data_IF_165319224925
#
_entry.id   IF_165319224925
#
_cell.length_a   1.000
_cell.length_b   1.000
_cell.length_c   1.000
_cell.angle_alpha   90.00
_cell.angle_beta   90.00
_cell.angle_gamma   90.00
#
_symmetry.space_group_name_H-M   'P 1'
#
loop_
_entity.id
_entity.type
_entity.pdbx_description
1 polymer ?
#
# COMPACT_ATOMS: atom_id res chain seq x y z
N UNK A 1 -8.94 5.55 -22.57
CA UNK A 1 -7.77 6.00 -22.44
C UNK A 1 -8.29 7.13 -21.52
N UNK A 2 -9.06 7.90 -20.88
CA UNK A 2 -9.54 9.16 -20.32
C UNK A 2 -9.40 8.30 -19.13
N UNK A 3 -10.04 7.35 -18.76
CA UNK A 3 -10.36 6.65 -17.67
C UNK A 3 -8.95 5.73 -16.87
N UNK A 4 -7.99 5.23 -17.86
CA UNK A 4 -6.87 5.40 -17.69
C UNK A 4 -6.40 6.23 -16.52
N UNK A 5 -6.06 6.94 -17.14
CA UNK A 5 -5.16 8.65 -16.94
C UNK A 5 -5.94 8.77 -15.57
N UNK A 6 -7.74 8.75 -15.14
CA UNK A 6 -8.19 9.84 -14.47
C UNK A 6 -7.44 8.24 -13.03
N UNK A 7 -7.60 6.68 -13.46
CA UNK A 7 -7.99 5.88 -12.57
C UNK A 7 -5.94 5.41 -11.82
N UNK A 8 -5.17 6.15 -12.51
CA UNK A 8 -3.85 5.65 -12.25
C UNK A 8 -3.46 6.97 -11.88
N UNK A 9 -4.10 8.49 -11.99
CA UNK A 9 -3.86 9.72 -11.00
C UNK A 9 -4.40 9.53 -9.64
N UNK A 10 -5.81 9.24 -9.43
CA UNK A 10 -6.45 8.81 -8.43
C UNK A 10 -5.59 8.01 -7.70
N UNK A 11 -5.28 6.55 -8.04
CA UNK A 11 -5.18 5.34 -7.04
C UNK A 11 -3.25 6.41 -6.59
N UNK A 12 -2.15 6.80 -7.64
CA UNK A 12 -1.51 7.19 -6.89
C UNK A 12 -0.90 8.92 -6.39
N UNK A 13 -1.64 9.64 -6.56
CA UNK A 13 -1.90 10.78 -6.26
C UNK A 13 -2.69 11.07 -5.30
N UNK A 14 -3.77 10.92 -5.23
CA UNK A 14 -4.59 10.44 -3.56
C UNK A 14 -4.61 9.46 -3.09
N UNK A 15 -4.72 8.79 -3.41
CA UNK A 15 -4.11 7.18 -2.43
C UNK A 15 -2.77 7.39 -2.21
N UNK A 16 -1.69 8.50 -2.63
CA UNK A 16 -0.26 8.24 -2.28
C UNK A 16 -0.39 9.71 -1.22
N UNK A 17 -1.30 10.39 -1.06
CA UNK A 17 -1.08 11.51 0.00
C UNK A 17 -2.21 10.95 0.92
N UNK A 18 -3.09 10.32 0.99
CA UNK A 18 -4.04 9.70 1.99
C UNK A 18 -3.40 8.77 2.66
N UNK A 19 -2.70 7.41 2.00
CA UNK A 19 -1.74 6.54 2.50
C UNK A 19 -0.92 7.23 3.57
N UNK A 20 -0.03 8.36 2.78
CA UNK A 20 0.94 8.90 3.43
C UNK A 20 0.14 9.87 5.04
N UNK A 21 -0.77 10.54 4.77
CA UNK A 21 -1.90 11.17 6.10
C UNK A 21 -1.99 10.01 7.10
N UNK A 22 -2.69 8.95 6.19
CA UNK A 22 -2.87 7.96 7.66
C UNK A 22 -1.85 7.32 7.97
N UNK A 23 -0.75 7.19 7.20
CA UNK A 23 0.41 6.54 8.32
C UNK A 23 1.39 7.57 9.77
N UNK A 24 1.32 8.59 8.98
CA UNK A 24 1.46 9.66 10.07
C UNK A 24 0.54 10.04 10.77
N UNK A 25 -0.34 10.13 10.96
CA UNK A 25 -1.16 9.93 12.08
C UNK A 25 -1.47 8.99 12.76
N UNK A 26 -1.24 7.90 12.52
CA UNK A 26 -0.65 6.11 13.20
C UNK A 26 0.16 5.96 13.75
N UNK A 27 1.39 6.74 13.54
CA UNK A 27 2.45 6.65 13.12
C UNK A 27 3.02 8.17 14.54
N UNK A 28 1.67 8.77 14.70
CA UNK A 28 1.96 9.65 15.61
C UNK A 28 1.46 9.43 16.93
N UNK A 29 0.66 8.28 17.25
CA UNK A 29 0.69 7.47 18.64
C UNK A 29 1.47 6.69 18.85
N UNK A 30 2.25 6.26 17.73
CA UNK A 30 3.55 5.38 18.36
C UNK A 30 4.47 6.26 18.55
N UNK A 31 4.90 5.79 19.45
CA UNK A 31 6.71 6.61 19.96
C UNK A 31 7.50 6.60 19.02
N UNK A 32 9.35 6.61 19.29
CA UNK A 32 9.99 6.37 18.40
C UNK A 32 10.44 5.22 17.32
N UNK A 33 10.49 5.59 16.13
CA UNK A 33 10.61 4.54 15.09
C UNK A 33 11.97 3.37 15.33
N UNK A 34 11.92 2.72 15.31
CA UNK A 34 13.23 1.73 15.65
C UNK A 34 14.05 2.16 14.33
N UNK A 35 15.23 2.56 15.03
CA UNK A 35 16.24 2.86 13.86
C UNK A 35 16.77 1.81 12.95
N UNK A 36 16.69 1.57 11.81
CA UNK A 36 17.22 0.67 10.72
C UNK A 36 18.97 0.30 10.91
N UNK A 37 19.73 -0.39 10.63
CA UNK A 37 20.76 -1.22 10.61
C UNK A 37 21.30 -0.68 9.01
N UNK A 38 20.81 -0.09 8.24
CA UNK A 38 20.99 0.13 6.90
C UNK A 38 19.93 0.93 6.26
N UNK A 39 20.40 1.36 5.27
CA UNK A 39 19.83 2.65 4.56
C UNK A 39 19.11 2.00 3.34
N UNK A 40 17.82 1.48 3.50
CA UNK A 40 17.07 0.89 2.52
C UNK A 40 16.31 1.80 1.41
N UNK A 41 15.74 1.09 0.54
CA UNK A 41 14.42 1.91 -0.22
C UNK A 41 13.47 3.07 0.61
N UNK A 42 13.40 4.05 0.01
CA UNK A 42 12.12 4.63 1.16
C UNK A 42 11.01 3.95 0.61
N UNK A 43 9.84 3.86 2.17
CA UNK A 43 9.11 3.16 1.97
C UNK A 43 7.83 4.05 1.13
N UNK A 44 8.09 5.35 0.44
CA UNK A 44 6.97 6.10 -0.49
C UNK A 44 7.65 5.68 -1.84
N UNK A 45 8.87 5.11 -1.99
CA UNK A 45 8.69 4.29 -3.18
C UNK A 45 8.18 2.89 -3.72
N UNK A 46 8.51 2.20 -2.45
CA UNK A 46 8.03 0.63 -2.46
C UNK A 46 6.40 0.50 -2.72
N UNK A 47 6.03 2.17 -1.42
CA UNK A 47 4.60 1.98 -1.75
C UNK A 47 3.64 2.30 -3.22
N UNK A 48 5.03 3.46 -3.80
CA UNK A 48 4.09 4.13 -4.77
C UNK A 48 4.64 3.00 -6.55
N UNK A 49 5.67 1.77 -6.42
CA UNK A 49 5.68 0.97 -7.60
C UNK A 49 4.10 -0.25 -6.90
N UNK A 50 4.34 -0.70 -6.02
CA UNK A 50 3.13 -1.67 -5.25
C UNK A 50 1.76 -1.03 -5.84
N UNK A 51 1.41 0.18 -5.53
CA UNK A 51 0.35 0.80 -5.78
C UNK A 51 -0.07 0.73 -7.88
N UNK A 52 0.91 1.29 -8.08
CA UNK A 52 1.20 1.50 -9.47
C UNK A 52 0.73 0.26 -10.02
N UNK A 53 1.16 -1.12 -9.78
CA UNK A 53 1.27 -2.44 -10.22
C UNK A 53 0.12 -2.90 -10.01
N UNK A 54 -0.21 -3.14 -8.68
CA UNK A 54 -1.74 -3.45 -8.34
C UNK A 54 -2.95 -2.67 -8.91
N UNK A 55 -2.62 -1.41 -9.62
CA UNK A 55 -4.39 -0.49 -10.37
C UNK A 55 -3.71 -1.25 -11.32
N UNK A 56 -2.58 -1.33 -12.22
CA UNK A 56 -2.53 -2.20 -13.76
C UNK A 56 -3.44 -3.26 -13.57
N UNK A 57 -3.11 -4.12 -12.78
CA UNK A 57 -3.56 -5.60 -12.92
C UNK A 57 -4.78 -5.66 -12.50
N UNK A 58 -5.79 -4.67 -11.70
CA UNK A 58 -7.42 -4.69 -11.34
C UNK A 58 -7.73 -4.20 -12.55
N UNK A 59 -6.85 -3.07 -13.24
CA UNK A 59 -7.32 -2.37 -14.61
C UNK A 59 -7.77 -3.09 -15.72
N UNK A 60 -6.63 -3.96 -16.01
CA UNK A 60 -6.54 -4.85 -17.15
C UNK A 60 -7.35 -6.51 -16.65
N UNK A 61 -7.97 -6.26 -15.32
CA UNK A 61 -8.80 -7.42 -15.02
C UNK A 61 -8.18 -8.64 -14.48
N UNK A 62 -7.13 -8.49 -14.30
CA UNK A 62 -6.32 -9.93 -14.43
C UNK A 62 -6.82 -11.11 -13.32
N UNK A 63 -7.56 -12.37 -13.75
CA UNK A 63 -8.10 -13.18 -12.69
C UNK A 63 -6.98 -13.24 -11.13
N UNK A 64 -7.57 -13.07 -10.34
CA UNK A 64 -6.93 -13.65 -8.89
C UNK A 64 -6.32 -12.21 -8.44
N UNK A 65 -6.72 -10.95 -9.25
CA UNK A 65 -5.26 -9.54 -8.71
C UNK A 65 -5.71 -9.33 -6.94
N UNK A 66 -7.55 -9.14 -6.68
CA UNK A 66 -7.32 -9.11 -5.19
C UNK A 66 -6.95 -10.09 -4.32
N UNK A 67 -6.68 -11.82 -4.91
CA UNK A 67 -5.90 -12.61 -4.01
C UNK A 67 -4.44 -12.50 -3.86
N UNK A 68 -3.94 -11.97 -5.04
CA UNK A 68 -2.62 -11.30 -5.27
C UNK A 68 -2.13 -10.47 -4.24
N UNK A 69 -3.10 -9.49 -4.49
CA UNK A 69 -2.80 -7.57 -3.22
C UNK A 69 -2.69 -8.64 -1.63
N UNK A 70 -3.96 -9.48 -0.98
CA UNK A 70 -3.95 -9.71 0.19
C UNK A 70 -2.69 -10.88 0.62
N UNK A 71 -2.30 -11.80 -0.34
CA UNK A 71 -1.03 -12.18 -0.66
C UNK A 71 0.29 -11.65 -0.67
N UNK A 72 0.56 -10.35 -1.02
CA UNK A 72 1.06 -9.43 -0.77
C UNK A 72 1.23 -8.63 0.42
N UNK A 73 -0.17 -7.96 1.00
CA UNK A 73 0.16 -7.76 1.93
C UNK A 73 0.94 -8.53 3.24
N UNK A 74 -0.05 -9.97 3.10
CA UNK A 74 0.72 -11.06 4.35
C UNK A 74 1.95 -11.39 4.09
N UNK A 75 2.73 -11.24 2.70
CA UNK A 75 3.90 -11.30 2.27
C UNK A 75 4.73 -10.49 3.07
N UNK A 76 4.00 -8.71 2.85
CA UNK A 76 4.92 -7.60 3.09
C UNK A 76 4.73 -8.03 5.37
N UNK A 77 3.85 -8.13 6.03
CA UNK A 77 3.40 -8.63 7.11
C UNK A 77 4.49 -9.60 7.61
N UNK A 78 4.72 -10.47 6.88
CA UNK A 78 5.77 -11.70 7.37
C UNK A 78 7.27 -11.19 7.38
N UNK A 79 7.94 -10.16 6.07
CA UNK A 79 9.18 -9.75 6.00
C UNK A 79 8.95 -8.90 7.21
N UNK A 80 8.04 -7.73 7.39
CA UNK A 80 8.59 -7.01 8.89
C UNK A 80 8.41 -7.20 9.70
N UNK A 81 7.52 -8.13 10.63
CA UNK A 81 7.69 -9.09 11.58
C UNK A 81 8.48 -9.75 11.90
N UNK A 82 9.39 -10.27 10.71
CA UNK A 82 10.89 -11.29 11.11
C UNK A 82 11.93 -10.57 10.80
N UNK A 83 12.00 -8.92 10.75
CA UNK A 83 13.15 -8.31 10.36
C UNK A 83 13.86 -8.51 11.67
N UNK A 84 15.14 -8.66 11.17
CA UNK A 84 16.57 -8.87 12.36
C UNK A 84 16.71 -7.68 12.90
N UNK A 85 16.65 -6.69 12.34
CA UNK A 85 16.58 -5.20 13.48
C UNK A 85 15.58 -4.84 14.56
N UNK A 86 14.72 -6.04 14.45
CA UNK A 86 13.50 -5.90 15.61
C UNK A 86 13.48 -6.77 16.02
N UNK A 87 14.05 -8.26 16.27
CA UNK A 87 13.75 -9.18 17.46
C UNK A 87 14.03 -8.53 18.78
N UNK A 88 14.82 -7.40 19.03
CA UNK A 88 14.83 -7.17 20.50
C UNK A 88 14.06 -6.15 20.85
N UNK A 89 13.27 -5.53 20.22
CA UNK A 89 12.47 -4.26 20.14
C UNK A 89 10.83 -4.50 20.05
N UNK A 90 10.21 -4.17 21.43
CA UNK A 90 8.96 -4.53 22.34
C UNK A 90 8.24 -3.57 21.36
N UNK A 91 8.34 -2.63 20.85
CA UNK A 91 7.49 -1.66 19.69
C UNK A 91 7.38 -2.19 18.18
N UNK A 92 8.23 -2.70 17.69
CA UNK A 92 9.01 -3.49 16.72
C UNK A 92 6.87 -4.03 16.00
N UNK A 93 6.90 -4.78 16.95
CA UNK A 93 5.01 -5.32 15.94
C UNK A 93 3.95 -4.14 16.20
N UNK A 94 4.29 -3.32 16.78
CA UNK A 94 3.07 -1.84 16.40
C UNK A 94 3.72 -1.34 15.15
N UNK A 95 4.39 -1.59 14.50
CA UNK A 95 5.00 -0.87 13.48
C UNK A 95 4.76 -1.81 12.72
N UNK A 96 5.27 -3.09 12.52
CA UNK A 96 4.39 -4.10 11.36
C UNK A 96 3.46 -3.88 11.44
N UNK A 97 2.78 -3.89 12.22
CA UNK A 97 0.90 -3.97 12.06
C UNK A 97 0.95 -2.46 10.94
N UNK A 98 1.67 -1.14 12.07
CA UNK A 98 1.18 -0.06 10.94
C UNK A 98 1.86 0.49 9.90
N UNK A 99 2.58 -0.54 9.77
CA UNK A 99 2.91 -0.82 8.06
C UNK A 99 2.10 -1.29 7.44
N UNK A 100 1.11 -2.68 7.77
CA UNK A 100 0.04 -3.40 7.31
C UNK A 100 -0.47 -2.57 7.04
N UNK A 101 -0.93 -1.76 7.94
CA UNK A 101 -2.52 -0.97 7.96
C UNK A 101 -2.23 -0.02 6.70
N UNK A 102 -0.87 0.80 6.88
CA UNK A 102 -0.92 1.56 5.52
C UNK A 102 -0.61 0.60 4.31
N UNK A 103 -0.12 -0.03 4.07
CA UNK A 103 -0.34 -1.25 2.96
C UNK A 103 -1.85 -1.69 2.68
N UNK A 104 -2.82 -1.71 3.61
CA UNK A 104 -3.91 -2.40 3.37
C UNK A 104 -4.76 -1.01 2.74
N UNK A 105 -4.37 0.37 3.38
CA UNK A 105 -5.30 1.83 2.53
C UNK A 105 -4.55 1.98 1.28
N UNK A 106 -3.02 1.57 0.88
CA UNK A 106 -3.01 2.10 -0.10
C UNK A 106 -3.46 0.83 -1.41
N UNK A 107 -3.56 -0.42 -0.68
CA UNK A 107 -3.94 -1.27 -1.74
C UNK A 107 -5.89 -1.08 -2.10
N UNK A 108 -6.38 -0.31 -1.03
CA UNK A 108 -7.32 -0.14 -1.07
C UNK A 108 -7.67 1.21 -2.52
N UNK A 109 -6.95 2.10 -2.57
CA UNK A 109 -6.60 3.09 -3.52
C UNK A 109 -6.22 2.50 -5.05
N UNK A 110 -5.05 1.53 -4.83
CA UNK A 110 -4.90 0.55 -6.22
C UNK A 110 -6.32 0.01 -6.64
N UNK A 111 -7.62 -0.45 -5.50
CA UNK A 111 -8.41 -1.44 -6.38
C UNK A 111 -9.20 -0.23 -6.87
N UNK A 112 -9.92 0.37 -6.04
CA UNK A 112 -10.24 1.71 -6.67
C UNK A 112 -9.85 1.80 -7.93
N UNK A 113 -8.63 2.69 -8.07
CA UNK A 113 -8.41 3.03 -9.13
C UNK A 113 -8.07 2.30 -10.10
N UNK A 114 -8.11 0.91 -9.95
CA UNK A 114 -8.10 -0.11 -11.61
C UNK A 114 -9.44 -0.27 -11.45
N UNK A 115 -10.79 -0.15 -10.76
CA UNK A 115 -11.94 -0.51 -10.86
C UNK A 115 -12.35 0.98 -11.95
N UNK A 116 -11.74 1.95 -11.76
CA UNK A 116 -11.95 3.20 -12.70
C UNK A 116 -11.23 3.13 -13.72
N UNK A 117 -9.77 2.46 -13.96
CA UNK A 117 -9.36 2.26 -15.41
C UNK A 117 -9.88 1.06 -16.00
N UNK A 118 -10.31 -0.12 -15.39
CA UNK A 118 -11.35 -0.83 -16.13
C UNK A 118 -13.00 -0.44 -16.35
N UNK A 119 -13.28 1.08 -16.19
CA UNK A 119 -14.67 1.42 -16.74
C UNK A 119 -15.62 1.30 -15.46
N UNK A 120 -15.37 0.42 -14.82
CA UNK A 120 -16.56 -0.54 -14.07
C UNK A 120 -17.15 0.23 -12.68
N UNK A 121 -16.96 1.74 -12.22
CA UNK A 121 -16.73 2.22 -11.41
C UNK A 121 -17.76 3.71 -11.88
N UNK A 122 -17.85 3.96 -13.13
CA UNK A 122 -18.30 5.22 -13.53
C UNK A 122 -19.65 4.79 -14.81
N UNK A 123 -19.51 3.37 -15.03
CA UNK A 123 -20.45 3.12 -16.35
C UNK A 123 -21.67 2.36 -16.02
N UNK A 124 -21.67 2.54 -14.92
CA UNK A 124 -23.30 2.42 -14.18
C UNK A 124 -24.13 3.82 -14.22
N UNK A 125 -24.15 4.50 -14.95
CA UNK A 125 -24.70 5.71 -15.69
C UNK A 125 -25.38 5.45 -17.12
#
# INVERSE_FOLDING_TARGET
MMQWFSGLGFSLLVGGVFTWLFLRLLRSTLGEMPRLSHRGIPSWLTGGVERLFFTVLVGLEVPGAPAAMIGWLALKLATDWNHPDWKEKAAAREFAVSALLGGLVSMLFALIGGLICAGKLFSGV
#
